data_IF_475496827851
#
_entry.id   IF_475496827851
#
_cell.length_a   1.000
_cell.length_b   1.000
_cell.length_c   1.000
_cell.angle_alpha   90.00
_cell.angle_beta   90.00
_cell.angle_gamma   90.00
#
_symmetry.space_group_name_H-M   'P 1'
#
loop_
_entity.id
_entity.type
_entity.pdbx_description
1 polymer ?
#
# COMPACT_ATOMS: atom_id res chain seq x y z
N UNK A 1 23.07 -7.21 3.64
CA UNK A 1 22.62 -6.23 3.81
C UNK A 1 21.20 -5.46 2.90
N UNK A 2 20.38 -5.46 3.39
CA UNK A 2 19.24 -5.38 3.09
C UNK A 2 18.60 -4.23 2.45
N UNK A 3 18.80 -3.44 1.24
CA UNK A 3 18.44 -2.13 1.02
C UNK A 3 17.14 -1.69 1.76
N UNK A 4 17.32 0.00 1.90
CA UNK A 4 15.77 0.24 3.01
C UNK A 4 14.39 0.43 2.70
N UNK A 5 14.85 -0.37 1.83
CA UNK A 5 12.72 -0.64 1.00
C UNK A 5 12.44 -1.98 1.13
N UNK A 6 13.26 -2.82 1.20
CA UNK A 6 13.35 -4.54 0.73
C UNK A 6 12.39 -5.03 2.28
N UNK A 7 12.99 -4.37 3.21
CA UNK A 7 12.26 -5.27 4.33
C UNK A 7 10.81 -4.31 4.45
N UNK A 8 10.31 -3.39 4.15
CA UNK A 8 9.39 -2.71 4.27
C UNK A 8 8.32 -3.10 3.21
N UNK A 9 8.87 -3.67 1.73
CA UNK A 9 8.43 -4.54 1.04
C UNK A 9 7.71 -6.02 1.24
N UNK A 10 8.95 -6.51 2.24
CA UNK A 10 8.58 -7.54 2.47
C UNK A 10 7.33 -7.61 3.55
N UNK A 11 8.19 -6.69 4.24
CA UNK A 11 6.49 -6.42 5.58
C UNK A 11 4.85 -6.33 4.94
N UNK A 12 5.50 -5.54 3.60
CA UNK A 12 3.62 -5.26 3.15
C UNK A 12 3.51 -6.21 2.56
N UNK A 13 4.23 -7.32 1.74
CA UNK A 13 3.39 -8.59 1.35
C UNK A 13 3.32 -9.92 2.32
N UNK A 14 4.18 -9.60 3.36
CA UNK A 14 3.78 -10.57 4.16
C UNK A 14 2.63 -10.34 5.04
N UNK A 15 2.56 -9.17 5.38
CA UNK A 15 1.22 -7.83 6.11
C UNK A 15 0.11 -8.47 4.88
N UNK A 16 0.04 -8.30 3.56
CA UNK A 16 -0.71 -8.60 2.47
C UNK A 16 -0.95 -10.35 2.21
N UNK A 17 -0.34 -11.09 2.36
CA UNK A 17 -0.45 -12.73 2.58
C UNK A 17 -1.40 -12.60 3.50
N UNK A 18 -0.97 -12.28 5.07
CA UNK A 18 -1.90 -12.90 5.81
C UNK A 18 -2.93 -12.17 6.45
N UNK A 19 -3.29 -10.87 5.87
CA UNK A 19 -4.06 -10.19 5.33
C UNK A 19 -5.23 -11.01 4.17
N UNK A 20 -4.19 -11.87 3.26
CA UNK A 20 -4.91 -12.08 2.60
C UNK A 20 -5.32 -13.58 2.84
N UNK A 21 -4.94 -14.34 3.57
CA UNK A 21 -5.45 -15.49 4.51
C UNK A 21 -6.29 -15.35 5.27
N UNK A 22 -6.73 -14.09 6.42
CA UNK A 22 -7.39 -14.16 7.21
C UNK A 22 -8.25 -13.31 6.40
N UNK A 23 -8.41 -12.52 5.03
CA UNK A 23 -9.41 -12.41 4.09
C UNK A 23 -10.47 -13.44 3.50
N UNK A 24 -9.54 -14.41 3.15
CA UNK A 24 -10.00 -15.87 2.47
C UNK A 24 -11.21 -16.73 3.75
N UNK A 25 -10.92 -16.45 4.78
CA UNK A 25 -11.82 -16.86 5.57
C UNK A 25 -12.61 -15.56 6.08
N UNK A 26 -12.59 -14.21 6.21
CA UNK A 26 -13.43 -13.49 6.28
C UNK A 26 -14.35 -13.10 5.43
N UNK A 27 -13.95 -13.42 3.85
CA UNK A 27 -14.39 -13.09 2.85
C UNK A 27 -15.39 -14.71 2.17
N UNK A 28 -15.25 -15.67 2.60
CA UNK A 28 -16.07 -16.77 3.30
C UNK A 28 -17.65 -16.45 3.99
N UNK A 29 -17.54 -15.69 5.11
CA UNK A 29 -18.13 -15.58 6.71
C UNK A 29 -18.84 -14.61 6.22
N UNK A 30 -18.46 -13.38 5.17
CA UNK A 30 -19.04 -12.39 5.29
C UNK A 30 -19.90 -12.28 3.91
N UNK A 31 -19.68 -13.11 2.88
CA UNK A 31 -20.45 -13.64 1.86
C UNK A 31 -21.67 -14.02 2.25
N UNK A 32 -22.10 -14.50 3.10
CA UNK A 32 -23.52 -14.60 3.45
C UNK A 32 -24.66 -14.04 3.90
N UNK A 33 -23.89 -12.64 4.05
CA UNK A 33 -24.44 -11.10 3.95
C UNK A 33 -24.20 -10.74 2.85
N UNK A 34 -23.53 -10.85 1.77
CA UNK A 34 -23.44 -10.12 0.66
C UNK A 34 -24.49 -10.96 -0.37
N UNK A 35 -25.45 -10.14 -0.73
CA UNK A 35 -26.86 -10.56 -1.79
C UNK A 35 -26.11 -11.06 -3.42
N UNK A 36 -25.29 -10.09 -3.66
CA UNK A 36 -24.42 -9.88 -4.71
C UNK A 36 -23.95 -10.94 -5.04
N UNK A 37 -22.91 -11.60 -3.91
CA UNK A 37 -21.93 -12.71 -4.17
C UNK A 37 -22.81 -13.79 -4.31
N UNK A 38 -23.89 -14.03 -3.06
CA UNK A 38 -24.70 -15.40 -3.24
C UNK A 38 -25.34 -15.56 -4.12
N UNK A 39 -25.60 -14.24 -5.07
CA UNK A 39 -26.33 -14.62 -6.15
C UNK A 39 -25.16 -15.30 -7.65
N UNK A 40 -24.01 -14.61 -7.83
CA UNK A 40 -23.04 -14.98 -8.06
C UNK A 40 -22.80 -16.41 -8.08
N UNK A 41 -22.89 -16.57 -7.11
CA UNK A 41 -22.18 -18.25 -6.68
C UNK A 41 -23.53 -19.01 -7.26
N UNK A 42 -24.74 -18.82 -6.74
CA UNK A 42 -26.08 -19.55 -7.47
C UNK A 42 -26.15 -19.45 -8.59
N UNK A 43 -25.68 -18.50 -9.62
CA UNK A 43 -26.11 -18.58 -11.24
C UNK A 43 -24.58 -19.55 -11.84
N UNK A 44 -23.39 -19.08 -10.99
CA UNK A 44 -22.11 -20.03 -11.07
C UNK A 44 -22.06 -21.68 -11.32
N UNK A 45 -23.18 -22.20 -10.70
CA UNK A 45 -23.33 -23.31 -10.09
C UNK A 45 -24.68 -24.13 -10.70
N UNK A 46 -25.18 -23.23 -11.48
CA UNK A 46 -26.44 -23.21 -12.29
C UNK A 46 -26.06 -22.54 -13.67
N UNK A 47 -27.15 -21.32 -14.08
CA UNK A 47 -26.99 -20.74 -15.26
C UNK A 47 -27.41 -19.32 -14.83
N UNK A 48 -25.97 -18.87 -15.80
CA UNK A 48 -26.65 -17.14 -15.48
C UNK A 48 -27.89 -16.92 -16.79
N UNK A 49 -28.93 -16.47 -15.69
CA UNK A 49 -30.16 -15.32 -16.60
C UNK A 49 -29.39 -14.65 -18.26
N UNK A 50 -30.12 -14.46 -19.05
CA UNK A 50 -29.74 -13.57 -20.04
C UNK A 50 -30.16 -12.29 -20.16
N UNK A 51 -30.78 -11.69 -18.76
CA UNK A 51 -31.00 -10.11 -18.35
C UNK A 51 -30.29 -10.31 -17.00
N UNK A 52 -28.80 -9.30 -16.80
CA UNK A 52 -28.33 -9.29 -15.74
C UNK A 52 -27.77 -8.13 -15.99
N UNK A 53 -28.94 -7.28 -15.13
CA UNK A 53 -28.32 -6.11 -14.79
C UNK A 53 -27.42 -5.42 -13.16
N UNK A 54 -26.98 -4.13 -13.63
CA UNK A 54 -26.80 -3.24 -11.88
C UNK A 54 -25.01 -4.42 -11.51
N UNK A 55 -25.08 -4.14 -10.85
CA UNK A 55 -23.49 -4.80 -9.95
C UNK A 55 -23.66 -6.48 -10.44
N UNK A 56 -24.46 -6.94 -10.81
CA UNK A 56 -23.93 -8.83 -11.65
C UNK A 56 -23.82 -8.63 -13.03
N UNK A 57 -24.03 -7.31 -13.63
CA UNK A 57 -23.38 -7.83 -15.05
C UNK A 57 -21.84 -7.68 -15.19
N UNK A 58 -21.21 -6.92 -14.13
CA UNK A 58 -19.78 -7.29 -13.77
C UNK A 58 -18.94 -8.88 -14.33
N UNK A 59 -19.95 -9.09 -13.08
CA UNK A 59 -19.13 -10.78 -13.17
C UNK A 59 -19.52 -11.55 -14.32
N UNK A 60 -20.83 -11.14 -14.64
CA UNK A 60 -21.87 -12.07 -15.37
C UNK A 60 -20.24 -11.87 -17.24
N UNK A 61 -19.85 -10.85 -17.31
CA UNK A 61 -18.92 -10.58 -18.34
C UNK A 61 -18.24 -11.53 -17.99
N UNK A 62 -17.60 -11.82 -16.88
CA UNK A 62 -16.23 -12.47 -16.74
C UNK A 62 -16.57 -13.73 -16.21
N UNK A 63 -17.79 -14.01 -16.54
CA UNK A 63 -18.78 -15.46 -16.04
C UNK A 63 -17.41 -16.63 -16.22
N UNK A 64 -16.75 -17.03 -17.78
CA UNK A 64 -16.13 -17.83 -17.86
C UNK A 64 -15.04 -18.21 -16.84
N UNK A 65 -14.77 -17.20 -16.45
CA UNK A 65 -13.34 -17.06 -15.85
C UNK A 65 -13.50 -16.68 -14.16
N UNK A 66 -14.81 -17.25 -13.58
CA UNK A 66 -15.29 -17.65 -12.27
C UNK A 66 -15.14 -19.13 -11.97
N UNK A 67 -14.21 -18.63 -10.74
CA UNK A 67 -14.16 -20.07 -9.95
C UNK A 67 -14.89 -19.97 -8.39
N UNK A 68 -15.54 -21.11 -8.03
CA UNK A 68 -15.95 -21.02 -6.57
C UNK A 68 -14.55 -22.10 -5.88
N UNK A 69 -14.08 -21.62 -5.04
CA UNK A 69 -12.99 -22.29 -3.92
C UNK A 69 -13.22 -22.16 -2.89
N UNK A 70 -13.45 -22.95 -1.64
CA UNK A 70 -14.25 -23.21 -0.41
C UNK A 70 -15.14 -22.23 -0.37
N UNK A 71 -16.23 -22.68 -0.90
CA UNK A 71 -17.31 -21.39 -0.99
C UNK A 71 -16.96 -19.40 -1.43
N UNK A 72 -15.97 -19.37 -1.37
CA UNK A 72 -15.03 -17.83 -2.46
C UNK A 72 -15.00 -18.14 -3.64
N UNK A 73 -15.50 -16.52 -4.38
CA UNK A 73 -15.98 -16.52 -5.89
C UNK A 73 -13.78 -16.09 -6.06
N UNK A 74 -13.80 -16.79 -6.64
CA UNK A 74 -12.07 -16.32 -7.37
C UNK A 74 -12.27 -15.76 -8.87
N UNK A 75 -11.67 -14.45 -9.20
CA UNK A 75 -12.12 -14.20 -10.55
C UNK A 75 -10.30 -14.55 -11.17
N UNK A 76 -9.84 -15.37 -11.83
CA UNK A 76 -9.02 -15.87 -12.14
C UNK A 76 -8.14 -16.60 -10.69
N UNK A 77 -7.17 -16.17 -10.39
CA UNK A 77 -6.71 -16.11 -8.76
C UNK A 77 -7.10 -14.81 -7.73
N UNK A 78 -7.69 -14.58 -8.35
CA UNK A 78 -8.19 -13.12 -7.43
C UNK A 78 -9.58 -13.47 -6.53
N UNK A 79 -9.44 -13.00 -5.41
CA UNK A 79 -10.82 -13.24 -4.46
C UNK A 79 -11.35 -11.83 -4.24
N UNK A 80 -13.04 -12.22 -4.81
CA UNK A 80 -14.20 -11.40 -4.87
C UNK A 80 -14.53 -11.26 -3.28
N UNK A 81 -13.73 -9.63 -3.16
CA UNK A 81 -14.33 -9.39 -2.24
C UNK A 81 -15.39 -8.72 -1.63
N UNK A 82 -16.22 -9.09 -0.29
CA UNK A 82 -17.51 -8.44 -0.10
C UNK A 82 -17.59 -7.28 0.59
N UNK A 83 -19.17 -7.11 0.13
CA UNK A 83 -19.02 -5.33 0.50
C UNK A 83 -18.58 -5.04 1.31
N UNK A 84 -18.87 -5.61 2.54
CA UNK A 84 -18.34 -4.73 4.12
C UNK A 84 -16.82 -5.57 3.91
N UNK A 85 -16.28 -5.99 3.15
CA UNK A 85 -14.74 -6.20 3.90
C UNK A 85 -13.93 -4.67 2.67
N UNK A 86 -14.63 -4.16 1.86
CA UNK A 86 -13.47 -3.50 0.81
C UNK A 86 -13.27 -2.04 1.14
N UNK A 87 -14.05 -1.50 2.16
CA UNK A 87 -13.45 -0.36 3.32
C UNK A 87 -12.28 -0.45 3.78
N UNK A 88 -12.20 -2.17 4.76
CA UNK A 88 -11.17 -2.20 5.30
C UNK A 88 -10.01 -2.29 4.47
N UNK A 89 -10.31 -3.32 3.48
CA UNK A 89 -9.05 -3.81 2.22
C UNK A 89 -8.31 -2.24 1.98
N UNK A 90 -9.51 -1.27 1.50
CA UNK A 90 -9.01 0.07 0.64
C UNK A 90 -8.27 0.88 1.84
N UNK A 91 -7.98 0.83 3.04
CA UNK A 91 -7.40 1.55 4.11
C UNK A 91 -6.09 0.92 4.35
N UNK A 92 -5.95 -0.69 4.02
CA UNK A 92 -4.75 -1.48 4.03
C UNK A 92 -4.06 -0.99 3.33
N UNK A 93 -4.47 -0.56 2.16
CA UNK A 93 -3.89 -0.25 0.86
C UNK A 93 -3.30 0.60 0.96
N UNK A 94 -3.84 2.17 1.50
CA UNK A 94 -3.03 3.35 1.75
C UNK A 94 -2.52 3.44 3.20
N UNK A 95 -2.48 2.35 4.05
CA UNK A 95 -1.09 2.71 4.93
C UNK A 95 0.38 3.02 4.56
N UNK A 96 1.07 3.65 4.86
CA UNK A 96 2.22 3.83 4.44
C UNK A 96 2.60 4.88 3.13
N UNK A 97 1.28 4.91 2.73
CA UNK A 97 0.98 5.62 1.83
C UNK A 97 2.30 5.35 -0.12
N UNK A 98 1.90 4.22 -0.43
CA UNK A 98 2.88 3.33 -1.50
C UNK A 98 2.95 4.22 -2.66
N UNK A 99 1.62 5.28 -2.88
CA UNK A 99 1.88 5.30 -4.39
C UNK A 99 0.65 4.97 -5.01
N UNK A 100 -0.51 5.86 -6.13
CA UNK A 100 -1.51 4.91 -6.42
C UNK A 100 -1.23 3.53 -7.37
N UNK A 101 -0.22 3.96 -7.79
CA UNK A 101 0.26 2.95 -9.23
C UNK A 101 0.89 1.44 -8.32
N UNK A 102 1.46 1.54 -7.35
CA UNK A 102 1.66 0.39 -6.44
C UNK A 102 0.47 -0.19 -5.58
N UNK A 103 -0.60 1.08 -5.29
CA UNK A 103 -1.49 0.36 -4.94
C UNK A 103 -3.14 -0.61 -5.81
N UNK A 104 -2.73 0.09 -6.95
CA UNK A 104 -3.38 -0.91 -8.19
C UNK A 104 -2.89 -1.95 -8.52
N UNK A 105 -1.73 -1.81 -8.38
CA UNK A 105 -0.72 -3.17 -8.95
C UNK A 105 -0.87 -4.43 -7.70
N UNK A 106 -0.75 -4.18 -6.39
CA UNK A 106 -1.31 -5.12 -5.58
C UNK A 106 -2.10 -5.81 -5.31
N UNK A 107 -3.52 -4.80 -5.59
CA UNK A 107 -4.81 -4.98 -5.24
C UNK A 107 -5.00 -6.05 -6.68
N UNK A 108 -4.72 -5.69 -7.54
CA UNK A 108 -4.76 -6.09 -9.01
C UNK A 108 -4.34 -7.86 -9.11
N UNK A 109 -3.53 -8.05 -8.88
CA UNK A 109 -2.91 -8.85 -8.54
C UNK A 109 -3.62 -10.13 -7.48
N UNK A 110 -4.37 -9.86 -6.44
CA UNK A 110 -4.88 -10.90 -5.42
C UNK A 110 -6.29 -10.45 -5.31
N UNK A 111 -6.86 -9.37 -5.71
CA UNK A 111 -8.64 -9.01 -5.33
C UNK A 111 -8.84 -8.55 -6.28
N UNK A 112 -10.55 -8.69 -6.20
CA UNK A 112 -11.63 -8.16 -7.54
C UNK A 112 -12.59 -7.72 -6.31
N UNK A 113 -13.63 -6.65 -7.12
CA UNK A 113 -14.61 -6.37 -6.64
C UNK A 113 -15.00 -5.56 -8.26
N UNK A 114 -16.10 -4.92 -8.24
CA UNK A 114 -17.05 -3.98 -9.21
C UNK A 114 -15.95 -2.89 -8.86
N UNK A 115 -15.72 -1.60 -9.78
CA UNK A 115 -15.15 -0.36 -9.22
C UNK A 115 -14.37 -0.23 -8.69
N UNK A 116 -13.43 -1.33 -8.02
CA UNK A 116 -11.95 -1.19 -7.13
C UNK A 116 -11.01 -0.26 -7.45
N UNK A 117 -10.78 -0.43 -8.67
CA UNK A 117 -9.66 0.49 -9.25
C UNK A 117 -9.98 1.96 -8.64
N UNK A 118 -11.44 2.65 -9.25
CA UNK A 118 -11.87 3.80 -9.04
C UNK A 118 -11.70 4.16 -7.50
N UNK A 119 -12.31 3.30 -6.73
CA UNK A 119 -12.16 3.62 -5.61
C UNK A 119 -10.95 3.65 -4.98
N UNK A 120 -9.71 3.12 -5.37
CA UNK A 120 -8.34 3.03 -5.29
C UNK A 120 -7.54 4.24 -5.80
N UNK A 121 -8.59 4.83 -6.63
CA UNK A 121 -7.53 6.34 -7.32
C UNK A 121 -8.72 7.22 -6.19
N UNK A 122 -9.97 7.46 -5.79
CA UNK A 122 -10.31 8.26 -4.55
C UNK A 122 -10.01 8.29 -3.16
N UNK A 123 -9.24 7.17 -2.60
CA UNK A 123 -8.48 7.23 -1.86
C UNK A 123 -6.93 7.60 -1.89
N UNK A 124 -6.29 7.32 -3.13
CA UNK A 124 -4.92 8.12 -2.88
C UNK A 124 -5.27 9.91 -3.91
N UNK A 125 -6.64 10.10 -3.54
CA UNK A 125 -6.69 11.59 -3.77
C UNK A 125 -7.12 12.53 -2.54
N UNK A 126 -7.37 11.94 -1.53
CA UNK A 126 -7.40 12.13 -0.13
C UNK A 126 -5.69 12.57 0.23
N UNK A 127 -5.53 13.64 -0.17
CA UNK A 127 -4.57 14.65 -0.17
C UNK A 127 -4.83 14.29 1.62
N UNK A 128 -3.15 13.79 1.80
CA UNK A 128 -2.89 13.67 3.75
C UNK A 128 -2.70 15.97 4.27
N UNK A 129 -3.35 16.45 5.14
CA UNK A 129 -3.11 17.41 5.19
C UNK A 129 -1.54 17.48 5.36
N UNK A 130 -0.91 18.53 4.89
CA UNK A 130 0.46 18.93 4.88
C UNK A 130 0.26 19.78 5.88
N UNK A 131 1.11 18.50 7.15
CA UNK A 131 1.08 19.61 8.52
C UNK A 131 2.64 20.22 7.79
N UNK A 132 2.79 22.18 7.88
CA UNK A 132 4.10 22.87 7.74
C UNK A 132 4.71 21.98 8.94
N UNK A 133 6.04 22.01 9.00
CA UNK A 133 7.01 22.20 10.06
C UNK A 133 6.43 23.60 10.45
N UNK A 134 7.00 23.61 11.90
CA UNK A 134 6.83 24.86 12.76
C UNK A 134 7.84 25.68 12.14
N UNK A 135 7.34 27.12 11.99
CA UNK A 135 8.53 28.05 11.26
C UNK A 135 9.45 28.56 12.88
N UNK A 136 11.07 27.90 12.05
CA UNK A 136 12.09 28.42 13.57
C UNK A 136 12.19 29.11 14.02
N UNK A 137 12.75 29.81 14.93
CA UNK A 137 12.61 30.93 15.77
C UNK A 137 14.00 31.57 16.63
N UNK A 138 14.62 30.51 16.51
CA UNK A 138 15.92 30.66 16.88
C UNK A 138 17.20 30.14 15.98
N UNK A 139 18.60 30.18 15.78
CA UNK A 139 19.35 29.42 15.24
C UNK A 139 20.02 28.07 15.58
N UNK A 140 19.89 27.50 14.87
CA UNK A 140 20.17 25.94 15.73
C UNK A 140 18.77 25.17 16.17
N UNK A 141 18.11 25.55 16.10
CA UNK A 141 16.51 25.16 16.17
C UNK A 141 16.04 24.35 15.75
N UNK A 142 16.38 23.84 14.32
CA UNK A 142 15.74 22.56 13.36
C UNK A 142 17.12 23.08 12.71
N UNK A 143 18.18 21.81 11.92
CA UNK A 143 18.26 21.32 11.31
C UNK A 143 18.31 20.32 10.22
N UNK A 144 18.57 20.90 8.66
CA UNK A 144 18.03 19.69 7.79
C UNK A 144 19.45 19.30 7.70
N UNK A 145 19.74 17.64 8.05
CA UNK A 145 20.87 17.12 7.39
C UNK A 145 20.65 16.12 6.30
N UNK A 146 21.73 15.90 5.03
CA UNK A 146 21.34 14.65 3.95
C UNK A 146 22.84 14.43 3.50
N UNK A 147 22.74 13.49 2.77
CA UNK A 147 24.26 13.62 2.13
C UNK A 147 24.09 14.59 0.31
N UNK A 148 24.93 14.66 0.23
CA UNK A 148 24.80 15.30 -0.79
C UNK A 148 25.04 14.29 -2.42
N UNK A 149 25.27 12.79 -1.97
CA UNK A 149 25.54 12.10 -3.14
C UNK A 149 27.25 12.33 -2.95
N UNK A 150 27.83 11.53 -4.12
CA UNK A 150 29.10 11.27 -4.53
C UNK A 150 29.31 12.51 -5.31
N UNK A 151 30.07 12.70 -4.49
CA UNK A 151 30.57 14.42 -5.95
C UNK A 151 32.37 14.19 -5.51
N UNK A 152 33.02 13.93 -6.99
CA UNK A 152 34.06 14.05 -7.04
C UNK A 152 35.08 12.68 -6.23
N UNK A 153 33.54 11.43 -5.83
CA UNK A 153 34.58 10.32 -5.21
C UNK A 153 34.11 10.97 -3.63
N UNK A 154 33.74 11.91 -3.27
CA UNK A 154 33.66 12.18 -2.00
C UNK A 154 32.28 12.29 -0.75
N UNK A 155 31.98 11.77 -0.31
CA UNK A 155 30.41 11.89 0.19
C UNK A 155 30.54 13.27 1.36
N UNK A 156 29.87 13.81 0.78
CA UNK A 156 29.30 15.49 1.52
C UNK A 156 28.15 14.75 2.58
N UNK A 157 28.38 15.06 4.06
CA UNK A 157 27.37 15.79 4.92
C UNK A 157 26.45 17.14 4.45
N UNK A 158 25.68 17.30 4.75
CA UNK A 158 25.09 18.96 4.32
C UNK A 158 24.57 18.67 5.65
N UNK A 159 24.78 19.90 6.72
CA UNK A 159 23.64 19.98 7.50
C UNK A 159 23.17 21.80 7.29
N UNK A 160 22.02 21.83 7.09
CA UNK A 160 21.56 23.53 7.25
C UNK A 160 20.77 23.85 8.38
N UNK A 161 20.80 24.78 8.85
CA UNK A 161 20.20 25.34 9.79
C UNK A 161 19.39 26.51 9.06
N UNK A 162 17.96 25.53 9.29
CA UNK A 162 16.70 26.47 8.74
C UNK A 162 15.91 27.91 9.03
N UNK A 163 16.45 28.08 10.22
CA UNK A 163 16.41 29.53 10.37
C UNK A 163 17.04 30.46 9.83
N UNK A 164 18.54 30.42 9.68
CA UNK A 164 19.29 31.46 8.76
C UNK A 164 19.91 30.91 7.25
N UNK A 165 20.13 29.68 7.27
CA UNK A 165 19.75 29.01 5.72
C UNK A 165 21.16 28.87 5.59
N UNK A 166 22.11 28.84 6.97
CA UNK A 166 23.17 28.83 6.76
C UNK A 166 23.67 27.26 6.19
N UNK A 167 24.40 26.85 5.24
CA UNK A 167 24.90 25.44 5.23
C UNK A 167 26.31 25.19 6.04
N UNK A 168 26.23 23.86 6.67
CA UNK A 168 28.05 23.10 6.99
C UNK A 168 27.61 22.31 6.26
N UNK A 169 28.97 22.03 6.04
CA UNK A 169 29.55 21.03 4.85
C UNK A 169 30.59 20.26 5.53
N UNK A 170 30.42 18.95 6.10
CA UNK A 170 31.41 18.12 7.00
C UNK A 170 31.59 16.88 5.27
N UNK A 171 32.93 17.01 5.07
CA UNK A 171 33.41 16.28 4.19
C UNK A 171 34.12 14.97 5.14
N UNK A 172 33.78 14.12 4.40
CA UNK A 172 34.18 12.60 5.16
C UNK A 172 34.81 12.24 3.57
N UNK A 173 36.47 11.97 3.84
CA UNK A 173 37.22 11.69 2.93
C UNK A 173 36.82 9.92 3.52
N UNK A 174 36.83 9.00 2.95
CA UNK A 174 36.95 7.58 3.22
C UNK A 174 38.61 7.04 3.41
N UNK A 175 39.01 7.15 4.50
CA UNK A 175 40.33 6.55 4.96
C UNK A 175 39.54 5.21 6.23
N UNK A 176 39.67 3.68 5.78
CA UNK A 176 40.10 2.79 6.66
C UNK A 176 38.45 2.75 8.06
N UNK A 177 37.18 2.67 7.45
CA UNK A 177 36.22 1.81 9.35
C UNK A 177 37.29 1.38 10.29
N UNK A 178 37.39 2.24 11.41
CA UNK A 178 36.79 1.55 12.59
C UNK A 178 35.51 2.05 13.14
N UNK A 179 34.37 1.22 13.40
CA UNK A 179 33.02 1.26 13.75
C UNK A 179 32.76 1.59 15.47
N UNK A 180 33.36 2.45 15.72
CA UNK A 180 33.10 3.26 17.34
C UNK A 180 32.26 4.34 17.37
N UNK A 181 31.12 4.32 17.27
CA UNK A 181 30.39 4.82 18.27
C UNK A 181 28.74 4.92 17.85
N UNK A 182 27.85 4.25 18.80
CA UNK A 182 26.62 4.07 19.21
C UNK A 182 25.70 5.33 19.50
N UNK A 183 25.04 5.69 18.80
CA UNK A 183 24.21 7.35 19.10
C UNK A 183 22.63 6.50 19.96
N UNK A 184 22.77 6.93 20.87
CA UNK A 184 21.18 6.32 21.49
C UNK A 184 20.27 7.12 20.96
N UNK A 185 19.55 6.74 21.12
CA UNK A 185 17.87 6.58 20.29
C UNK A 185 17.05 8.01 21.04
N UNK A 186 16.78 9.06 20.60
CA UNK A 186 16.10 10.20 20.65
C UNK A 186 14.88 9.88 19.77
N UNK A 187 13.87 9.31 20.47
CA UNK A 187 12.67 9.22 19.44
C UNK A 187 12.59 8.29 18.84
#
# INVERSE_FOLDING_TARGET
MSIPGESEIHSLFMDFIRAFYVMFEEARNAKQQDQLLRQVIKYNRTRWSTNVFGGLQRFYQRRNSLSIVNGCILYYERVAVPQKLQARVLRQFHTGHPGINRMKALARNYLYWPHMNKQLEQLASMKATLKAWPVPRALWSRVHIDYAGSINGQNNLIALDTYNRWPEVILKRFGHYSADLAVPKLW
#
